data_IF_875050820584
#
_entry.id   IF_875050820584
#
_cell.length_a   1.000
_cell.length_b   1.000
_cell.length_c   1.000
_cell.angle_alpha   90.00
_cell.angle_beta   90.00
_cell.angle_gamma   90.00
#
_symmetry.space_group_name_H-M   'P 1'
#
loop_
_entity.id
_entity.type
_entity.pdbx_description
1 polymer ?
#
# COMPACT_ATOMS: atom_id res chain seq x y z
N UNK A 1 17.42 2.37 -32.68
CA UNK A 1 16.07 2.22 -31.59
C UNK A 1 15.44 0.83 -31.09
N UNK A 2 15.48 -0.40 -32.52
CA UNK A 2 15.11 -1.43 -31.54
C UNK A 2 16.19 -2.08 -30.26
N UNK A 3 17.82 -1.69 -30.23
CA UNK A 3 18.49 -2.13 -29.48
C UNK A 3 18.59 -1.46 -28.12
N UNK A 4 18.28 -0.18 -28.07
CA UNK A 4 18.00 0.48 -26.75
C UNK A 4 16.71 0.01 -26.10
N UNK A 5 15.24 -0.11 -26.82
CA UNK A 5 14.39 -1.08 -26.13
C UNK A 5 14.79 -2.08 -25.49
N UNK A 6 15.49 -3.29 -26.20
CA UNK A 6 15.46 -4.21 -25.52
C UNK A 6 16.76 -4.33 -24.64
N UNK A 7 17.70 -3.67 -24.23
CA UNK A 7 18.85 -3.09 -23.42
C UNK A 7 17.19 -2.64 -22.02
N UNK A 8 17.00 -1.83 -22.09
CA UNK A 8 15.44 -1.23 -21.31
C UNK A 8 14.57 -2.11 -21.00
N UNK A 9 14.41 -3.01 -21.59
CA UNK A 9 13.62 -4.34 -21.44
C UNK A 9 14.33 -5.28 -20.60
N UNK A 10 15.45 -6.11 -21.01
CA UNK A 10 16.53 -6.73 -20.18
C UNK A 10 16.73 -6.46 -18.85
N UNK A 11 16.98 -5.08 -19.28
CA UNK A 11 17.92 -4.40 -17.56
C UNK A 11 16.64 -4.26 -17.12
N UNK A 12 15.58 -3.92 -17.05
CA UNK A 12 13.81 -4.16 -16.16
C UNK A 12 13.56 -5.38 -15.68
N UNK A 13 13.71 -6.37 -16.60
CA UNK A 13 13.40 -7.68 -16.47
C UNK A 13 14.39 -8.10 -15.29
N UNK A 14 15.49 -7.79 -15.43
CA UNK A 14 16.31 -8.40 -14.62
C UNK A 14 16.69 -7.95 -13.40
N UNK A 15 15.69 -6.36 -12.92
CA UNK A 15 15.73 -6.15 -11.67
C UNK A 15 14.39 -6.25 -11.10
N UNK A 16 13.29 -7.02 -11.36
CA UNK A 16 12.29 -7.40 -11.35
C UNK A 16 12.33 -9.36 -11.06
N UNK A 17 13.21 -9.69 -11.74
CA UNK A 17 14.01 -11.16 -11.19
C UNK A 17 14.67 -11.08 -10.41
N UNK A 18 15.61 -9.86 -9.75
CA UNK A 18 16.33 -9.43 -8.11
C UNK A 18 15.19 -9.82 -7.21
N UNK A 19 13.70 -9.55 -7.44
CA UNK A 19 12.63 -9.82 -6.14
C UNK A 19 12.02 -11.18 -5.45
N UNK A 20 12.04 -10.99 -4.71
CA UNK A 20 11.20 -12.13 -3.76
C UNK A 20 10.36 -12.81 -4.76
N UNK A 21 10.99 -14.35 -4.88
CA UNK A 21 10.67 -15.76 -5.42
C UNK A 21 8.65 -15.86 -4.74
N UNK A 22 8.68 -15.51 -3.85
CA UNK A 22 7.45 -15.96 -3.05
C UNK A 22 6.43 -14.66 -3.55
N UNK A 23 6.71 -13.74 -3.60
CA UNK A 23 5.47 -12.69 -4.24
C UNK A 23 5.46 -12.81 -5.65
N UNK A 24 5.85 -13.16 -6.14
CA UNK A 24 6.20 -12.93 -7.89
C UNK A 24 5.20 -12.51 -8.80
N UNK A 25 4.29 -13.95 -7.96
CA UNK A 25 3.07 -14.23 -8.89
C UNK A 25 1.49 -13.76 -8.43
N UNK A 26 1.63 -12.94 -7.19
CA UNK A 26 0.45 -11.92 -6.41
C UNK A 26 0.42 -11.04 -7.40
N UNK A 27 -1.18 -10.86 -7.56
CA UNK A 27 -1.72 -9.61 -8.18
C UNK A 27 -0.99 -8.20 -7.47
N UNK A 28 -0.28 -7.19 -8.63
CA UNK A 28 -0.02 -6.12 -8.68
C UNK A 28 1.22 -6.03 -8.32
N UNK A 29 2.04 -7.49 -7.82
CA UNK A 29 3.05 -7.39 -7.64
C UNK A 29 4.22 -7.77 -8.90
N UNK A 30 3.78 -8.24 -10.11
CA UNK A 30 4.42 -8.96 -11.01
C UNK A 30 5.48 -7.49 -11.63
N UNK A 31 4.58 -6.24 -11.80
CA UNK A 31 5.20 -5.13 -12.26
C UNK A 31 4.93 -3.96 -11.22
N UNK A 32 5.45 -2.86 -11.03
CA UNK A 32 4.76 -1.37 -10.55
C UNK A 32 4.28 -1.06 -11.28
N UNK A 33 3.57 -0.89 -12.45
CA UNK A 33 2.77 -0.40 -13.45
C UNK A 33 1.40 -0.14 -12.76
N UNK A 34 0.62 -1.49 -12.40
CA UNK A 34 -0.90 -1.20 -11.83
C UNK A 34 -0.90 -0.47 -10.94
N UNK A 35 -0.09 -0.55 -10.04
CA UNK A 35 0.07 0.10 -8.50
C UNK A 35 -0.03 1.69 -9.25
N UNK A 36 1.43 2.18 -9.78
CA UNK A 36 1.68 4.00 -10.35
C UNK A 36 0.38 3.86 -11.16
N UNK A 37 -0.75 3.41 -11.97
CA UNK A 37 -1.45 3.61 -12.78
C UNK A 37 -2.31 4.30 -11.71
N UNK A 38 -2.96 2.97 -10.42
CA UNK A 38 -4.00 3.68 -9.57
C UNK A 38 -3.56 5.12 -8.65
N UNK A 39 -2.33 5.07 -8.78
CA UNK A 39 -1.79 6.12 -7.69
C UNK A 39 -2.37 7.64 -8.61
N UNK A 40 -1.68 7.04 -9.99
CA UNK A 40 -2.10 8.34 -11.10
C UNK A 40 -3.52 8.37 -11.10
N UNK A 41 -4.47 7.73 -11.41
CA UNK A 41 -5.54 7.86 -11.39
C UNK A 41 -6.37 8.62 -10.34
N UNK A 42 -5.96 7.67 -9.12
CA UNK A 42 -6.31 9.28 -7.46
C UNK A 42 -5.99 10.06 -7.54
N UNK A 43 -4.65 10.37 -7.94
CA UNK A 43 -4.23 12.26 -8.26
C UNK A 43 -5.03 12.70 -9.19
N UNK A 44 -5.56 12.90 -10.18
CA UNK A 44 -6.23 12.73 -11.29
C UNK A 44 -7.34 12.98 -10.54
N UNK A 45 -8.16 11.97 -9.86
CA UNK A 45 -9.52 12.19 -9.41
C UNK A 45 -9.72 13.48 -8.58
N UNK A 46 -8.38 13.26 -7.52
CA UNK A 46 -8.47 14.29 -6.39
C UNK A 46 -8.38 15.99 -6.69
N UNK A 47 -7.72 15.79 -7.89
CA UNK A 47 -6.62 17.27 -8.15
C UNK A 47 -7.70 17.79 -9.10
N UNK A 48 -8.39 17.09 -9.96
CA UNK A 48 -9.27 17.58 -11.65
C UNK A 48 -10.73 17.13 -11.42
N UNK A 49 -10.49 15.38 -11.79
CA UNK A 49 -11.99 15.03 -11.79
C UNK A 49 -12.90 15.36 -10.73
N UNK A 50 -12.73 15.12 -9.62
CA UNK A 50 -13.67 15.31 -8.64
C UNK A 50 -14.01 16.70 -8.18
N UNK A 51 -13.23 17.87 -7.82
CA UNK A 51 -13.24 18.84 -7.89
C UNK A 51 -14.14 19.63 -9.16
N UNK A 52 -13.96 19.13 -10.25
CA UNK A 52 -14.75 19.72 -11.56
C UNK A 52 -16.37 19.04 -11.15
N UNK A 53 -16.42 17.81 -11.10
CA UNK A 53 -17.66 17.32 -11.12
C UNK A 53 -18.47 17.66 -9.60
N UNK A 54 -18.06 18.25 -8.73
CA UNK A 54 -18.57 18.97 -7.25
C UNK A 54 -18.68 20.64 -7.66
N UNK A 55 -18.20 20.76 -8.67
CA UNK A 55 -18.13 22.36 -8.80
C UNK A 55 -19.57 22.98 -8.84
N UNK A 56 -20.63 22.22 -9.55
CA UNK A 56 -22.07 23.11 -9.17
C UNK A 56 -22.85 21.84 -8.80
N UNK A 57 -22.49 21.00 -7.82
CA UNK A 57 -23.26 20.06 -6.28
C UNK A 57 -22.90 20.79 -5.17
N UNK A 58 -24.15 20.61 -4.58
CA UNK A 58 -24.48 20.57 -3.27
C UNK A 58 -23.13 19.46 -2.64
N UNK A 59 -22.39 19.32 -1.48
CA UNK A 59 -22.04 18.32 -1.17
C UNK A 59 -22.83 17.09 -0.36
N UNK A 60 -22.32 15.93 -0.70
CA UNK A 60 -23.18 14.67 -0.48
C UNK A 60 -22.86 14.29 1.09
N UNK A 61 -24.33 13.98 1.76
CA UNK A 61 -23.80 13.21 3.34
C UNK A 61 -23.70 11.73 3.03
N UNK A 62 -22.26 11.37 3.56
CA UNK A 62 -21.90 10.26 3.16
C UNK A 62 -21.32 9.56 4.92
N UNK A 63 -22.48 9.91 5.93
CA UNK A 63 -22.15 10.01 7.32
C UNK A 63 -21.97 8.70 7.62
N UNK A 64 -23.01 7.75 7.33
CA UNK A 64 -23.42 6.33 7.34
C UNK A 64 -22.10 5.51 6.41
N UNK A 65 -22.31 5.68 5.03
CA UNK A 65 -20.94 4.80 4.47
C UNK A 65 -19.49 5.19 5.40
N UNK A 66 -19.52 6.19 5.61
CA UNK A 66 -17.96 6.35 6.26
C UNK A 66 -17.71 6.04 7.63
N UNK A 67 -18.81 6.07 8.47
CA UNK A 67 -18.31 5.01 9.89
C UNK A 67 -18.66 3.78 9.70
N UNK A 68 -18.84 3.01 8.72
CA UNK A 68 -19.11 1.66 8.08
C UNK A 68 -17.27 1.94 7.75
N UNK A 69 -16.89 2.10 7.03
CA UNK A 69 -15.74 2.36 6.36
C UNK A 69 -14.64 2.37 7.63
N UNK A 70 -14.98 3.28 8.20
CA UNK A 70 -13.67 3.45 9.51
C UNK A 70 -13.86 2.61 10.25
N UNK A 71 -14.85 2.06 10.39
CA UNK A 71 -14.93 0.03 11.12
C UNK A 71 -14.53 -0.61 10.70
N UNK A 72 -14.83 -1.04 9.41
CA UNK A 72 -13.80 -2.04 8.93
C UNK A 72 -12.30 -1.60 8.62
N UNK A 73 -11.88 -0.37 8.43
CA UNK A 73 -10.43 -0.27 8.36
C UNK A 73 -9.67 -0.37 9.62
N UNK A 74 -10.36 -0.15 10.75
CA UNK A 74 -10.36 -0.72 12.03
C UNK A 74 -10.27 -2.06 12.58
N UNK A 75 -11.59 -3.14 11.86
CA UNK A 75 -11.04 -4.25 12.12
C UNK A 75 -9.91 -4.72 10.97
N UNK A 76 -9.53 -4.30 10.11
CA UNK A 76 -7.97 -4.74 9.44
C UNK A 76 -7.08 -4.58 9.64
N UNK A 77 -6.96 -2.84 10.04
CA UNK A 77 -5.79 -2.45 10.87
C UNK A 77 -5.55 -3.72 12.27
N UNK A 78 -6.46 -4.15 13.20
CA UNK A 78 -6.46 -4.72 14.17
C UNK A 78 -6.09 -6.08 13.73
N UNK A 79 -6.50 -6.92 12.61
CA UNK A 79 -6.43 -7.99 12.20
C UNK A 79 -4.57 -8.31 11.73
N UNK A 80 -4.47 -7.10 10.96
CA UNK A 80 -2.74 -6.72 10.69
C UNK A 80 -1.98 -6.87 11.78
N UNK A 81 -2.24 -5.90 12.83
CA UNK A 81 -1.42 -5.97 14.38
C UNK A 81 -0.88 -7.05 15.11
N UNK A 82 -2.66 -8.24 14.72
CA UNK A 82 -2.42 -9.48 15.76
C UNK A 82 -1.84 -10.42 14.88
N UNK A 83 -2.19 -10.36 13.35
CA UNK A 83 -1.21 -11.13 12.49
C UNK A 83 0.50 -10.99 13.03
N UNK A 84 0.55 -9.64 12.74
CA UNK A 84 2.21 -9.57 12.75
C UNK A 84 2.61 -9.90 13.82
N UNK A 85 2.17 -9.77 15.42
CA UNK A 85 2.14 -9.98 16.34
C UNK A 85 2.68 -11.63 16.80
N UNK A 86 1.37 -12.58 15.89
CA UNK A 86 1.54 -13.54 16.15
C UNK A 86 2.78 -14.72 15.41
N UNK A 87 2.82 -14.13 13.78
CA UNK A 87 3.87 -14.54 13.13
C UNK A 87 5.19 -13.83 13.47
N UNK A 88 5.16 -12.93 14.08
CA UNK A 88 6.72 -12.53 14.42
C UNK A 88 6.94 -12.67 15.99
N UNK A 89 6.69 -11.68 16.94
CA UNK A 89 6.82 -11.78 17.90
C UNK A 89 6.64 -12.86 18.85
N UNK A 90 5.56 -13.71 18.89
CA UNK A 90 5.20 -15.17 20.09
C UNK A 90 5.41 -16.25 19.17
N UNK A 91 6.16 -15.73 17.89
CA UNK A 91 7.38 -17.09 17.36
C UNK A 91 8.87 -16.73 17.05
N UNK A 92 8.86 -16.01 18.23
CA UNK A 92 10.36 -15.68 18.55
C UNK A 92 11.58 -14.81 18.00
N UNK A 93 10.86 -14.15 16.90
CA UNK A 93 11.17 -12.79 16.71
C UNK A 93 11.33 -11.42 17.48
N UNK A 94 12.50 -10.81 17.25
CA UNK A 94 12.51 -9.68 18.46
C UNK A 94 11.44 -8.59 17.99
N UNK A 95 11.48 -7.34 18.83
CA UNK A 95 10.89 -6.34 18.35
C UNK A 95 12.05 -5.55 17.64
N UNK A 96 13.31 -5.67 17.89
CA UNK A 96 14.08 -5.20 17.30
C UNK A 96 13.87 -5.22 15.67
N UNK A 97 14.62 -4.54 14.76
CA UNK A 97 14.91 -4.43 13.89
C UNK A 97 15.92 -6.13 13.43
N UNK A 98 14.84 -7.05 12.43
CA UNK A 98 15.73 -8.06 12.05
C UNK A 98 15.47 -8.07 10.66
N UNK A 99 16.71 -9.15 10.07
CA UNK A 99 17.15 -9.34 8.59
C UNK A 99 15.45 -9.99 8.28
N UNK A 100 14.95 -9.65 6.79
CA UNK A 100 13.93 -10.87 6.36
C UNK A 100 14.94 -12.02 6.19
N UNK A 101 13.56 -12.85 6.90
CA UNK A 101 13.79 -14.55 6.49
C UNK A 101 13.20 -14.62 5.11
N UNK A 102 13.70 -15.04 4.11
CA UNK A 102 13.88 -15.46 2.94
C UNK A 102 13.24 -16.65 2.64
N UNK A 103 13.08 -17.68 3.85
CA UNK A 103 12.78 -18.60 3.59
C UNK A 103 11.46 -19.45 3.84
N UNK A 104 11.00 -20.86 3.29
CA UNK A 104 9.59 -20.89 2.95
C UNK A 104 8.81 -21.35 4.32
N UNK A 105 9.18 -21.00 5.35
CA UNK A 105 8.58 -21.17 6.73
C UNK A 105 7.37 -20.65 6.75
N UNK A 106 6.55 -20.98 7.09
CA UNK A 106 4.70 -20.71 7.79
C UNK A 106 5.03 -19.26 7.85
N UNK A 107 5.50 -19.25 8.93
CA UNK A 107 5.72 -17.49 9.57
C UNK A 107 6.36 -16.61 8.79
N UNK A 108 7.39 -16.68 8.23
CA UNK A 108 8.23 -15.94 6.99
C UNK A 108 7.07 -15.13 5.79
N UNK A 109 6.29 -16.86 5.08
CA UNK A 109 5.44 -16.51 4.11
C UNK A 109 4.52 -15.87 4.66
N UNK A 110 3.51 -16.05 5.92
CA UNK A 110 2.71 -15.23 6.31
C UNK A 110 2.98 -13.55 6.86
N UNK A 111 4.22 -13.22 7.43
CA UNK A 111 4.38 -12.32 7.22
C UNK A 111 4.57 -11.80 5.80
N UNK A 112 5.01 -12.03 4.65
CA UNK A 112 4.96 -11.52 3.55
C UNK A 112 3.78 -11.01 3.12
N UNK A 113 2.47 -12.27 3.46
CA UNK A 113 1.56 -12.23 2.95
C UNK A 113 0.85 -11.24 3.68
N UNK A 114 1.23 -11.08 5.20
CA UNK A 114 0.31 -9.65 5.69
C UNK A 114 1.06 -8.65 5.12
N UNK A 115 2.08 -8.42 4.99
CA UNK A 115 3.00 -7.29 4.22
C UNK A 115 2.00 -7.08 2.87
N UNK A 116 1.69 -7.72 2.25
CA UNK A 116 1.08 -7.41 0.77
C UNK A 116 -0.82 -7.03 1.09
N UNK A 117 -1.12 -7.74 1.90
CA UNK A 117 -2.74 -7.00 2.31
C UNK A 117 -2.46 -5.64 2.93
N UNK A 118 -1.48 -5.62 3.60
CA UNK A 118 -1.18 -4.18 4.03
C UNK A 118 -1.07 -2.97 3.07
N UNK A 119 -0.38 -3.65 1.64
CA UNK A 119 -0.40 -3.02 0.71
C UNK A 119 -1.77 -2.63 -0.23
N UNK A 120 -2.39 -3.29 -0.10
CA UNK A 120 -3.70 -3.75 -0.51
C UNK A 120 -4.87 -2.52 0.09
N UNK A 121 -4.33 -2.45 1.42
CA UNK A 121 -4.97 -1.35 2.32
C UNK A 121 -5.19 -0.22 2.16
N UNK A 122 -3.35 -0.05 1.15
CA UNK A 122 -3.29 1.72 1.07
C UNK A 122 -4.33 1.82 -0.42
N UNK A 123 -4.34 1.31 -1.26
CA UNK A 123 -5.53 1.56 -2.16
C UNK A 123 -6.86 1.80 -1.52
N UNK A 124 -7.33 1.03 -0.50
CA UNK A 124 -8.54 1.42 -0.10
C UNK A 124 -8.75 2.58 0.92
N UNK A 125 -7.87 2.98 1.17
CA UNK A 125 -7.44 4.52 2.33
C UNK A 125 -7.55 5.46 0.88
N UNK A 126 -7.72 5.00 -0.60
CA UNK A 126 -7.90 6.71 -1.39
C UNK A 126 -9.53 6.89 -1.19
N UNK A 127 -10.39 6.10 -0.69
CA UNK A 127 -11.68 6.32 -0.33
C UNK A 127 -11.53 7.30 0.76
N UNK A 128 -10.62 7.69 1.58
CA UNK A 128 -10.84 8.64 2.49
C UNK A 128 -10.69 10.49 1.90
N UNK A 129 -10.00 10.43 0.74
CA UNK A 129 -9.95 11.39 0.07
C UNK A 129 -11.08 11.41 -1.01
N UNK A 130 -11.65 10.21 -1.23
CA UNK A 130 -12.61 10.26 -2.45
C UNK A 130 -13.93 11.04 -1.71
N UNK A 131 -14.16 10.51 -0.37
CA UNK A 131 -14.80 10.93 0.63
C UNK A 131 -14.52 12.72 0.81
N UNK A 132 -13.56 13.18 0.86
CA UNK A 132 -13.46 14.96 1.44
C UNK A 132 -13.96 15.59 0.39
N UNK A 133 -13.46 14.96 -1.01
CA UNK A 133 -13.76 15.58 -2.32
C UNK A 133 -15.53 15.61 -2.22
N UNK A 134 -16.04 14.77 -2.45
CA UNK A 134 -17.63 14.66 -2.21
C UNK A 134 -18.44 14.99 -1.55
N UNK A 135 -18.16 15.02 -0.35
CA UNK A 135 -18.15 16.20 0.74
C UNK A 135 -17.76 18.00 0.71
N UNK A 136 -16.97 18.01 -0.40
CA UNK A 136 -16.28 19.58 -0.38
C UNK A 136 -15.68 19.70 1.04
N UNK A 137 -14.95 18.87 1.38
CA UNK A 137 -13.74 19.16 2.95
C UNK A 137 -12.54 19.64 2.60
N UNK A 138 -12.55 20.31 0.98
CA UNK A 138 -11.09 20.34 1.12
C UNK A 138 -9.98 20.85 2.06
N UNK A 139 -10.33 21.47 2.87
CA UNK A 139 -9.48 21.74 4.24
C UNK A 139 -9.01 20.50 4.61
N UNK A 140 -9.48 19.44 4.46
CA UNK A 140 -8.74 18.25 4.77
C UNK A 140 -7.88 16.97 4.05
N UNK A 141 -7.84 18.18 2.64
CA UNK A 141 -7.00 17.61 1.53
C UNK A 141 -6.01 18.23 1.59
N UNK A 142 -5.59 18.21 2.38
CA UNK A 142 -3.58 19.06 2.66
C UNK A 142 -2.70 18.30 1.58
N UNK A 143 -1.36 19.20 0.98
CA UNK A 143 -0.55 18.97 -0.24
C UNK A 143 -0.16 17.20 0.69
N UNK A 144 0.46 17.50 2.17
CA UNK A 144 0.78 16.05 3.06
C UNK A 144 -0.21 14.90 2.59
N UNK A 145 -1.67 15.39 2.80
CA UNK A 145 -2.32 14.19 2.79
C UNK A 145 -1.83 13.35 0.86
N UNK A 146 -2.19 14.45 0.55
CA UNK A 146 -2.13 13.64 -1.08
C UNK A 146 -0.64 13.02 -1.89
N UNK A 147 0.34 13.63 -1.34
CA UNK A 147 1.73 13.28 -1.29
C UNK A 147 1.69 11.33 -0.48
N UNK A 148 1.30 11.81 0.90
CA UNK A 148 1.24 10.70 1.96
C UNK A 148 0.87 9.22 1.26
N UNK A 149 -0.76 9.67 0.86
CA UNK A 149 -1.25 8.59 0.14
C UNK A 149 -0.63 8.02 -1.08
N UNK A 150 0.01 9.01 -1.85
CA UNK A 150 0.54 8.58 -3.07
C UNK A 150 2.21 7.49 -3.02
N UNK A 151 2.89 8.20 -2.32
CA UNK A 151 4.01 7.53 -2.04
C UNK A 151 3.91 6.28 -0.83
N UNK A 152 3.52 6.16 -0.03
CA UNK A 152 3.07 5.03 1.00
C UNK A 152 2.53 4.08 0.08
N UNK A 153 2.09 3.53 -0.51
CA UNK A 153 1.86 2.35 -1.66
C UNK A 153 3.06 2.39 -2.68
N UNK A 154 3.38 3.30 -2.82
CA UNK A 154 4.45 3.67 -4.09
C UNK A 154 6.22 2.65 -3.59
N UNK A 155 6.26 3.06 -2.10
CA UNK A 155 7.31 2.35 -1.52
C UNK A 155 6.86 1.26 -0.75
N UNK A 156 5.76 1.09 -0.35
CA UNK A 156 5.12 -0.66 -0.26
C UNK A 156 5.54 -1.76 -1.39
N UNK A 157 5.11 -1.07 -2.13
CA UNK A 157 5.82 -2.43 -3.71
C UNK A 157 7.16 -2.58 -3.42
N UNK A 158 7.83 -1.72 -3.41
CA UNK A 158 9.71 -2.08 -3.34
C UNK A 158 9.92 -3.13 -1.93
N UNK A 159 9.31 -2.57 -0.94
CA UNK A 159 9.46 -3.24 0.63
C UNK A 159 8.81 -5.16 0.03
N UNK A 160 7.82 -4.46 -0.24
CA UNK A 160 7.17 -6.49 -0.81
C UNK A 160 7.69 -6.88 -1.55
N UNK A 161 8.65 -5.91 -2.96
CA UNK A 161 9.30 -7.02 -3.84
C UNK A 161 10.32 -7.57 -3.50
N UNK A 162 11.13 -7.23 -2.73
CA UNK A 162 12.39 -7.03 -2.63
C UNK A 162 12.66 -7.33 -1.00
N UNK A 163 11.90 -6.93 -0.14
CA UNK A 163 12.17 -7.25 1.50
C UNK A 163 10.63 -7.72 1.99
N UNK A 164 9.68 -8.71 1.75
CA UNK A 164 8.56 -8.93 2.47
C UNK A 164 9.04 -9.32 3.60
N UNK A 165 8.16 -9.03 4.79
CA UNK A 165 8.37 -9.30 6.05
C UNK A 165 9.34 -7.65 7.13
N UNK A 166 10.08 -7.30 6.23
CA UNK A 166 10.76 -6.04 7.35
C UNK A 166 10.15 -5.00 7.53
N UNK A 167 9.13 -4.72 6.45
CA UNK A 167 8.41 -3.31 6.74
C UNK A 167 7.19 -3.75 8.25
N UNK A 168 6.89 -5.12 8.41
CA UNK A 168 6.03 -5.70 9.46
C UNK A 168 7.15 -5.42 11.10
N UNK A 169 8.39 -5.85 11.00
CA UNK A 169 9.34 -5.87 11.98
C UNK A 169 9.85 -4.48 12.39
N UNK A 170 10.26 -3.86 11.14
CA UNK A 170 11.33 -2.38 11.67
C UNK A 170 9.94 -1.45 11.92
N UNK A 171 9.02 -1.17 11.08
CA UNK A 171 8.06 0.00 11.72
C UNK A 171 7.06 -0.31 12.98
N UNK A 172 7.37 -1.19 13.50
CA UNK A 172 6.67 -1.48 15.00
C UNK A 172 7.78 -1.10 16.05
N UNK A 173 9.52 -1.00 15.68
CA UNK A 173 10.53 -0.60 16.03
C UNK A 173 10.25 0.73 16.84
N UNK A 174 10.24 1.15 15.46
CA UNK A 174 10.35 2.65 15.71
C UNK A 174 8.94 3.64 15.93
N UNK A 175 8.47 2.78 16.85
CA UNK A 175 6.90 3.01 17.51
C UNK A 175 6.99 3.06 18.77
N UNK A 176 8.22 2.90 19.74
CA UNK A 176 8.57 2.04 20.49
C UNK A 176 9.71 3.06 21.61
#
# INVERSE_FOLDING_TARGET
MAGILQILNNSFKSFLDQGDPRVKDWPMMQTPFPGMAMIAAYIYFVKVAGPQFMKKRKPFDLRVPMVIYNFMLVFISLAHFLGIGWYSYFNGYSLKCQPVDYSNKIEAVRLAQIGYLFYLTKFVEFADTIFFVLRKKDNQISALHVIHHSIVPFSLWFGIKFAPGEFSLCSLAHSS
#
